data_IF_768112860351
#
_entry.id   IF_768112860351
#
_cell.length_a   1.000
_cell.length_b   1.000
_cell.length_c   1.000
_cell.angle_alpha   90.00
_cell.angle_beta   90.00
_cell.angle_gamma   90.00
#
_symmetry.space_group_name_H-M   'P 1'
#
loop_
_entity.id
_entity.type
_entity.pdbx_description
1 polymer ?
#
# COMPACT_ATOMS: atom_id res chain seq x y z
N UNK A 1 -68.42 49.71 -22.64
CA UNK A 1 -68.82 48.92 -21.55
C UNK A 1 -67.40 49.19 -20.04
N UNK A 2 -68.01 49.99 -19.16
CA UNK A 2 -66.97 49.44 -18.02
C UNK A 2 -65.60 48.85 -17.89
N UNK A 3 -64.78 49.13 -16.84
CA UNK A 3 -63.81 49.66 -15.79
C UNK A 3 -62.48 49.54 -15.77
N UNK A 4 -61.84 51.04 -15.59
CA UNK A 4 -61.12 51.33 -14.08
C UNK A 4 -60.02 50.20 -13.66
N UNK A 5 -58.32 50.64 -13.35
CA UNK A 5 -57.92 50.94 -12.16
C UNK A 5 -57.17 49.42 -12.59
N UNK A 6 -55.70 49.17 -11.50
CA UNK A 6 -54.88 50.00 -11.15
C UNK A 6 -53.58 49.53 -11.13
N UNK A 7 -52.87 50.66 -10.91
CA UNK A 7 -51.19 50.80 -11.27
C UNK A 7 -50.47 50.42 -9.64
N UNK A 8 -49.77 49.45 -9.57
CA UNK A 8 -48.91 49.23 -8.21
C UNK A 8 -47.01 48.42 -8.41
N UNK A 9 -46.38 49.50 -8.74
CA UNK A 9 -44.95 49.04 -8.81
C UNK A 9 -44.25 48.57 -7.92
N UNK A 10 -43.79 47.55 -8.04
CA UNK A 10 -42.65 47.10 -6.93
C UNK A 10 -41.73 46.81 -7.58
N UNK A 11 -40.28 47.31 -6.94
CA UNK A 11 -39.09 46.90 -7.06
C UNK A 11 -38.92 45.97 -6.12
N UNK A 12 -38.14 44.76 -6.95
CA UNK A 12 -37.28 43.42 -5.93
C UNK A 12 -35.55 44.01 -6.40
N UNK A 13 -35.78 44.52 -5.93
CA UNK A 13 -34.22 44.49 -5.45
C UNK A 13 -33.17 43.17 -5.06
N UNK A 14 -32.96 42.03 -5.60
CA UNK A 14 -32.54 40.99 -4.77
C UNK A 14 -30.49 40.90 -4.51
N UNK A 15 -30.40 41.57 -3.66
CA UNK A 15 -28.56 41.20 -3.64
C UNK A 15 -28.57 39.66 -3.06
N UNK A 16 -28.35 38.75 -3.78
CA UNK A 16 -27.62 37.13 -3.77
C UNK A 16 -26.22 37.54 -2.93
N UNK A 17 -26.20 37.88 -1.54
CA UNK A 17 -25.61 38.26 -0.63
C UNK A 17 -25.22 36.75 -0.69
N UNK A 18 -24.24 35.60 -1.18
CA UNK A 18 -23.57 34.86 -1.01
C UNK A 18 -23.04 35.03 0.51
N UNK A 19 -23.40 34.37 1.75
CA UNK A 19 -23.32 33.98 2.86
C UNK A 19 -22.55 32.39 2.41
N UNK A 20 -20.89 32.89 2.90
CA UNK A 20 -19.63 32.26 2.96
C UNK A 20 -20.08 31.62 4.25
N UNK A 21 -20.76 30.06 4.45
CA UNK A 21 -20.51 29.36 5.51
C UNK A 21 -19.13 29.09 5.38
N UNK A 22 -18.47 29.20 6.67
CA UNK A 22 -17.25 29.10 6.94
C UNK A 22 -17.31 27.23 7.60
N UNK A 23 -17.06 26.40 6.59
CA UNK A 23 -17.30 25.26 7.13
C UNK A 23 -16.04 25.36 7.83
N UNK A 24 -15.86 24.98 8.85
CA UNK A 24 -14.66 24.44 10.17
C UNK A 24 -14.22 23.29 9.34
N UNK A 25 -13.04 23.69 9.80
CA UNK A 25 -11.43 22.85 9.90
C UNK A 25 -11.35 20.96 9.84
N UNK A 26 -12.36 20.92 9.61
CA UNK A 26 -12.60 19.51 10.11
C UNK A 26 -13.02 18.14 8.78
N UNK A 27 -12.96 18.69 7.80
CA UNK A 27 -12.93 17.52 6.54
C UNK A 27 -11.37 17.69 6.37
N UNK A 28 -10.11 18.39 6.49
CA UNK A 28 -8.65 17.77 6.50
C UNK A 28 -8.00 16.65 7.28
N UNK A 29 -8.87 16.72 8.35
CA UNK A 29 -8.70 15.57 9.85
C UNK A 29 -8.76 14.09 9.10
N UNK A 30 -10.08 14.26 8.30
CA UNK A 30 -10.37 13.12 7.53
C UNK A 30 -9.90 12.20 6.96
N UNK A 31 -9.58 13.11 5.95
CA UNK A 31 -8.52 12.20 4.60
C UNK A 31 -7.09 11.61 5.12
N UNK A 32 -6.48 12.48 6.01
CA UNK A 32 -5.35 12.23 6.77
C UNK A 32 -5.75 10.86 7.77
N UNK A 33 -6.71 10.72 8.41
CA UNK A 33 -7.06 10.00 9.32
C UNK A 33 -7.48 8.65 8.90
N UNK A 34 -7.69 8.57 7.78
CA UNK A 34 -7.51 6.92 7.17
C UNK A 34 -6.70 6.78 6.37
N UNK A 35 -5.90 7.75 5.72
CA UNK A 35 -4.71 6.76 5.12
C UNK A 35 -3.26 6.94 6.12
N UNK A 36 -3.61 7.73 7.17
CA UNK A 36 -2.66 8.23 7.92
C UNK A 36 -2.90 8.16 9.25
N UNK A 37 -3.17 6.89 10.03
CA UNK A 37 -4.23 6.52 11.26
C UNK A 37 -3.72 7.47 12.55
N UNK A 38 -4.01 9.13 13.05
CA UNK A 38 -3.97 9.34 13.50
C UNK A 38 -2.72 10.40 14.37
N UNK A 39 -1.90 11.37 13.99
CA UNK A 39 -1.51 12.51 14.43
C UNK A 39 -2.17 13.40 14.22
N UNK A 40 -2.66 13.55 15.77
CA UNK A 40 -3.66 14.85 16.04
C UNK A 40 -3.48 14.88 17.73
N UNK A 41 -2.44 14.59 18.56
CA UNK A 41 -2.49 15.37 19.73
C UNK A 41 -0.78 15.35 20.18
N UNK A 42 -0.03 16.89 19.97
CA UNK A 42 0.60 17.31 20.44
C UNK A 42 0.98 18.85 20.08
N UNK A 43 0.19 20.10 20.07
CA UNK A 43 0.38 21.15 19.97
C UNK A 43 -0.76 22.50 20.62
N UNK A 44 -0.87 21.80 22.13
CA UNK A 44 -0.88 23.36 22.78
C UNK A 44 -0.23 22.65 24.71
N UNK A 45 -0.01 23.63 24.89
CA UNK A 45 0.68 23.82 26.05
C UNK A 45 1.89 23.39 26.48
N UNK A 46 2.77 24.26 26.06
CA UNK A 46 3.94 24.45 27.16
C UNK A 46 4.02 26.22 26.56
N UNK A 47 3.81 26.66 27.75
CA UNK A 47 4.08 28.29 27.92
C UNK A 47 5.48 28.47 28.61
N UNK A 48 6.21 28.64 28.35
CA UNK A 48 7.53 29.83 28.72
C UNK A 48 8.13 29.30 30.06
N UNK A 49 9.11 28.27 30.06
CA UNK A 49 10.03 28.65 31.19
C UNK A 49 11.68 28.40 30.58
N UNK A 50 12.70 29.23 30.04
CA UNK A 50 13.80 29.06 29.79
C UNK A 50 14.80 28.52 30.98
N UNK A 51 15.68 27.70 30.70
CA UNK A 51 16.29 27.02 31.49
C UNK A 51 17.19 26.28 30.48
N UNK A 52 18.64 27.54 30.47
CA UNK A 52 19.68 26.50 29.16
C UNK A 52 20.68 25.95 29.92
N UNK A 53 20.99 24.82 29.78
CA UNK A 53 21.64 23.60 30.14
C UNK A 53 22.32 23.79 29.08
N UNK A 54 23.73 23.88 28.95
CA UNK A 54 25.21 23.33 28.17
C UNK A 54 25.37 22.47 28.40
N UNK A 55 25.23 21.49 27.89
CA UNK A 55 25.51 19.76 27.34
C UNK A 55 27.16 19.83 26.53
N UNK A 56 28.17 19.78 27.03
CA UNK A 56 29.02 19.84 26.53
C UNK A 56 29.65 17.97 25.65
N UNK A 57 29.32 17.97 24.10
CA UNK A 57 29.33 16.95 23.68
C UNK A 57 30.59 16.72 23.65
N UNK A 58 31.14 15.59 24.47
CA UNK A 58 32.53 14.79 24.72
C UNK A 58 31.71 13.71 22.85
N UNK A 59 32.60 13.38 22.71
CA UNK A 59 32.52 12.75 21.23
C UNK A 59 33.54 11.30 22.03
N UNK A 60 32.82 10.01 21.28
CA UNK A 60 34.14 9.02 21.47
C UNK A 60 34.46 8.42 20.61
N UNK A 61 35.71 8.07 19.31
CA UNK A 61 35.66 7.34 18.53
C UNK A 61 35.42 6.04 18.40
N UNK A 62 34.68 5.32 17.67
CA UNK A 62 34.76 3.97 17.92
C UNK A 62 34.85 3.62 16.77
N UNK A 63 36.30 3.13 16.17
CA UNK A 63 36.33 2.06 15.06
C UNK A 63 35.99 1.06 14.88
N UNK A 64 34.92 0.87 13.92
CA UNK A 64 34.79 -1.10 13.73
C UNK A 64 35.42 -1.10 12.59
N UNK A 65 36.57 -2.23 12.99
CA UNK A 65 37.39 -2.95 12.62
C UNK A 65 36.85 -3.95 12.00
N UNK A 66 36.39 -4.34 10.74
CA UNK A 66 35.71 -5.35 10.08
C UNK A 66 37.00 -6.59 10.07
N UNK A 67 37.12 -7.58 10.82
CA UNK A 67 37.62 -8.62 10.55
C UNK A 67 37.31 -9.66 9.10
N UNK A 68 37.82 -9.60 8.59
CA UNK A 68 37.72 -10.43 7.33
C UNK A 68 38.41 -11.48 7.14
N UNK A 69 37.70 -12.56 7.77
CA UNK A 69 38.41 -14.29 7.47
C UNK A 69 38.05 -14.31 5.84
N UNK A 70 39.55 -15.17 4.90
CA UNK A 70 39.89 -15.26 3.66
C UNK A 70 38.86 -17.05 3.67
N UNK A 71 38.13 -17.05 2.89
CA UNK A 71 37.53 -18.18 2.65
C UNK A 71 38.56 -18.86 1.55
N UNK A 72 39.65 -20.01 1.75
CA UNK A 72 40.29 -20.63 0.95
C UNK A 72 39.73 -21.41 0.37
N UNK A 73 39.59 -21.33 -1.12
CA UNK A 73 39.19 -22.75 -1.98
C UNK A 73 40.21 -23.71 -1.86
N UNK A 74 39.47 -24.91 -1.79
CA UNK A 74 40.05 -26.04 -2.52
C UNK A 74 39.33 -26.99 -3.01
N UNK A 75 39.47 -27.42 -4.22
CA UNK A 75 39.40 -28.09 -4.90
C UNK A 75 39.76 -29.15 -5.14
N UNK A 76 39.42 -30.33 -5.00
CA UNK A 76 39.87 -31.99 -5.53
C UNK A 76 39.00 -32.86 -5.01
N UNK A 77 38.61 -33.55 -6.36
CA UNK A 77 37.67 -34.20 -6.93
C UNK A 77 38.39 -35.86 -6.61
N UNK A 78 37.68 -36.30 -5.27
CA UNK A 78 38.39 -38.10 -5.55
C UNK A 78 36.79 -38.94 -4.79
N UNK A 79 36.13 -39.47 -6.34
CA UNK A 79 34.86 -40.57 -6.30
C UNK A 79 35.46 -41.65 -5.19
N UNK A 80 34.54 -41.28 -3.64
CA UNK A 80 34.36 -42.37 -3.28
C UNK A 80 33.12 -42.94 -3.26
N UNK A 81 32.85 -44.32 -3.33
CA UNK A 81 31.38 -44.78 -3.64
C UNK A 81 30.77 -45.09 -2.30
N UNK A 82 30.18 -44.34 -1.98
CA UNK A 82 28.95 -44.89 -0.45
C UNK A 82 28.80 -46.12 -0.17
N UNK A 83 28.71 -46.86 0.99
CA UNK A 83 28.20 -48.13 1.66
C UNK A 83 26.66 -48.03 1.68
N UNK A 84 26.18 -48.94 1.47
CA UNK A 84 24.84 -49.02 1.73
C UNK A 84 24.29 -48.94 2.60
N UNK A 85 23.46 -47.62 2.88
CA UNK A 85 23.16 -46.57 3.97
C UNK A 85 21.91 -47.79 4.34
N UNK A 86 22.51 -48.14 5.73
CA UNK A 86 21.68 -48.55 6.86
C UNK A 86 20.69 -47.57 7.19
N UNK A 87 19.02 -47.53 6.93
CA UNK A 87 18.07 -46.72 7.11
C UNK A 87 17.62 -46.84 8.17
N UNK A 88 18.38 -45.70 8.74
CA UNK A 88 18.20 -45.11 10.36
C UNK A 88 16.77 -44.67 10.72
N UNK A 89 15.71 -45.05 11.35
CA UNK A 89 14.85 -44.86 11.28
C UNK A 89 14.60 -43.50 11.97
N UNK A 90 15.20 -42.43 11.37
CA UNK A 90 14.55 -40.57 11.84
C UNK A 90 13.52 -40.50 12.41
N UNK A 91 13.13 -40.90 14.04
CA UNK A 91 11.85 -40.56 14.21
C UNK A 91 12.44 -38.93 13.86
N UNK A 92 11.64 -38.47 12.66
CA UNK A 92 11.49 -36.94 12.87
C UNK A 92 10.28 -36.73 13.72
N UNK A 93 11.23 -35.64 14.75
CA UNK A 93 10.05 -35.12 15.39
C UNK A 93 9.05 -34.23 14.87
N UNK A 94 8.25 -34.36 14.75
CA UNK A 94 6.80 -33.52 13.81
C UNK A 94 7.52 -32.50 14.16
N UNK A 95 7.80 -31.90 13.24
CA UNK A 95 8.18 -29.91 13.40
C UNK A 95 6.90 -29.17 14.01
N UNK A 96 6.59 -28.23 14.71
CA UNK A 96 5.66 -27.67 15.23
C UNK A 96 5.09 -26.44 14.07
N UNK A 97 3.66 -26.85 13.83
CA UNK A 97 3.24 -26.01 12.62
C UNK A 97 3.52 -24.66 13.11
N UNK A 98 3.08 -23.90 11.97
CA UNK A 98 3.53 -22.52 11.89
C UNK A 98 2.70 -21.22 10.98
N UNK A 99 2.65 -20.21 11.61
CA UNK A 99 2.00 -18.99 10.96
C UNK A 99 3.03 -18.77 10.26
N UNK A 100 2.41 -18.01 8.74
CA UNK A 100 2.89 -16.83 7.47
C UNK A 100 2.15 -16.17 7.66
N UNK A 101 2.57 -14.99 8.21
CA UNK A 101 1.69 -13.55 8.09
C UNK A 101 2.52 -12.92 7.25
N UNK A 102 1.77 -12.54 6.39
CA UNK A 102 2.19 -11.48 5.15
C UNK A 102 1.42 -9.82 5.47
N UNK A 103 2.22 -9.31 6.13
CA UNK A 103 2.55 -7.92 6.75
C UNK A 103 3.50 -6.96 5.92
N UNK A 104 2.53 -5.89 5.11
CA UNK A 104 3.07 -4.62 4.42
C UNK A 104 2.09 -3.48 3.98
N UNK A 105 2.68 -2.61 3.57
CA UNK A 105 1.96 -1.81 2.90
C UNK A 105 0.83 -1.76 2.05
N UNK A 106 0.03 -1.13 1.52
CA UNK A 106 -0.56 -1.39 0.63
C UNK A 106 0.00 -1.31 -0.69
N UNK A 107 -0.37 -2.03 -2.30
CA UNK A 107 0.65 -1.82 -3.03
C UNK A 107 1.37 -2.61 -3.15
N UNK A 108 2.07 -3.58 -2.29
CA UNK A 108 2.94 -4.61 -2.15
C UNK A 108 2.17 -6.08 -2.56
N UNK A 109 1.34 -6.42 -3.55
CA UNK A 109 0.98 -7.20 -4.16
C UNK A 109 0.22 -8.16 -2.74
N UNK A 110 -0.45 -7.88 -1.90
CA UNK A 110 -1.05 -8.41 -1.17
C UNK A 110 -2.61 -8.35 -2.15
N UNK A 111 -2.97 -7.87 -3.07
CA UNK A 111 -4.37 -8.20 -3.45
C UNK A 111 -3.80 -9.15 -4.33
N UNK A 112 -2.97 -9.33 -4.91
CA UNK A 112 -2.28 -10.31 -6.13
C UNK A 112 -2.10 -11.74 -5.22
N UNK A 113 -1.60 -11.98 -3.66
CA UNK A 113 -1.71 -12.84 -2.79
C UNK A 113 -2.51 -13.42 -2.16
N UNK A 114 -3.75 -12.30 -2.64
CA UNK A 114 -5.52 -12.39 -2.00
C UNK A 114 -6.32 -12.99 -2.97
N UNK A 115 -6.22 -13.01 -3.96
CA UNK A 115 -6.75 -13.03 -5.40
C UNK A 115 -5.88 -14.51 -5.57
N UNK A 116 -5.26 -14.82 -5.41
CA UNK A 116 -4.22 -15.99 -5.59
C UNK A 116 -4.79 -17.26 -4.87
N UNK A 117 -4.97 -16.89 -3.34
CA UNK A 117 -5.33 -17.84 -2.52
C UNK A 117 -7.21 -17.84 -2.62
N UNK A 118 -7.69 -17.18 -2.79
CA UNK A 118 -9.17 -16.65 -2.79
C UNK A 118 -9.88 -17.15 -4.18
N UNK A 119 -9.50 -16.78 -4.82
CA UNK A 119 -9.96 -16.34 -6.62
C UNK A 119 -9.38 -17.86 -7.57
N UNK A 120 -8.24 -18.63 -7.31
CA UNK A 120 -8.01 -19.61 -8.04
C UNK A 120 -9.15 -20.62 -8.49
N UNK A 121 -8.96 -21.12 -9.68
CA UNK A 121 -10.28 -21.79 -10.67
C UNK A 121 -10.96 -22.90 -10.23
N UNK A 122 -10.01 -23.36 -8.95
CA UNK A 122 -10.67 -24.40 -8.00
C UNK A 122 -11.69 -23.97 -7.19
N UNK A 123 -12.34 -22.20 -7.12
CA UNK A 123 -13.26 -21.97 -5.90
C UNK A 123 -14.43 -21.78 -7.52
N UNK A 124 -14.32 -22.09 -8.50
CA UNK A 124 -15.66 -21.01 -9.44
C UNK A 124 -16.58 -22.23 -9.87
N UNK A 125 -16.92 -23.19 -9.19
CA UNK A 125 -17.90 -23.78 -9.67
C UNK A 125 -19.14 -23.19 -9.08
N UNK A 126 -19.63 -22.29 -10.03
CA UNK A 126 -21.02 -21.64 -9.68
C UNK A 126 -22.42 -21.81 -9.39
N UNK A 127 -22.35 -23.50 -9.04
CA UNK A 127 -23.56 -24.00 -8.93
C UNK A 127 -23.47 -24.72 -7.35
N UNK A 128 -22.01 -24.61 -6.64
CA UNK A 128 -21.81 -25.29 -5.11
C UNK A 128 -21.23 -24.82 -4.37
N UNK A 129 -22.34 -24.08 -3.50
CA UNK A 129 -21.63 -23.60 -2.11
C UNK A 129 -20.69 -24.39 -1.45
N UNK A 130 -19.95 -23.61 -0.97
CA UNK A 130 -18.39 -23.36 -0.10
C UNK A 130 -17.60 -25.26 -0.88
N UNK A 131 -17.12 -25.52 -1.68
CA UNK A 131 -16.10 -26.23 -1.95
C UNK A 131 -15.37 -26.17 -3.42
N UNK A 132 -14.20 -25.51 -3.21
CA UNK A 132 -12.80 -25.67 -3.25
C UNK A 132 -11.72 -24.75 -3.63
N UNK A 133 -11.92 -24.01 -2.07
CA UNK A 133 -9.89 -23.42 -2.26
C UNK A 133 -9.44 -24.87 -1.92
N UNK A 134 -8.16 -24.43 -2.68
CA UNK A 134 -6.86 -25.25 -1.75
C UNK A 134 -6.82 -26.55 -2.50
N UNK A 135 -6.44 -26.90 -3.62
CA UNK A 135 -6.34 -28.78 -3.95
C UNK A 135 -4.49 -28.55 -3.52
N UNK A 136 -3.90 -27.37 -3.99
CA UNK A 136 -2.44 -27.26 -3.66
C UNK A 136 -2.20 -27.03 -2.13
N UNK A 137 -2.56 -26.14 -2.21
CA UNK A 137 -2.47 -25.32 -0.52
C UNK A 137 -2.75 -26.49 0.37
N UNK A 138 -3.87 -27.43 0.17
CA UNK A 138 -4.23 -28.57 1.45
C UNK A 138 -3.05 -29.58 1.27
N UNK A 139 -2.47 -30.29 0.23
CA UNK A 139 -1.44 -31.22 -0.61
C UNK A 139 -0.40 -30.36 0.38
N UNK A 140 0.01 -29.24 0.44
CA UNK A 140 0.95 -28.80 1.12
C UNK A 140 0.81 -28.48 3.14
N UNK A 141 -0.42 -28.72 3.11
CA UNK A 141 -1.21 -28.83 4.42
C UNK A 141 -0.96 -27.27 4.86
N UNK A 142 -1.38 -26.60 4.04
CA UNK A 142 -1.41 -25.15 4.76
C UNK A 142 -3.17 -24.80 4.55
N UNK A 143 -3.23 -24.30 5.91
CA UNK A 143 -4.37 -23.26 5.75
C UNK A 143 -4.69 -22.21 5.85
N UNK A 144 -6.15 -21.64 5.11
CA UNK A 144 -6.10 -19.98 4.75
C UNK A 144 -7.74 -19.90 5.72
N UNK A 145 -7.66 -18.83 6.25
CA UNK A 145 -9.12 -18.73 7.09
C UNK A 145 -9.95 -18.47 5.86
N UNK A 146 -11.52 -18.91 6.02
CA UNK A 146 -12.13 -18.39 5.18
C UNK A 146 -13.31 -16.78 5.53
N UNK A 147 -13.75 -16.44 4.65
CA UNK A 147 -14.48 -15.50 5.19
C UNK A 147 -15.23 -15.20 6.13
N UNK A 148 -15.78 -16.22 6.33
CA UNK A 148 -16.78 -16.01 7.99
C UNK A 148 -15.86 -16.62 8.97
N UNK A 149 -14.40 -16.96 9.06
CA UNK A 149 -13.73 -16.63 10.43
C UNK A 149 -12.38 -15.72 9.72
N UNK A 150 -12.77 -14.59 8.89
CA UNK A 150 -12.22 -13.43 9.14
C UNK A 150 -13.12 -12.13 9.76
N UNK A 151 -12.92 -11.08 9.73
CA UNK A 151 -14.04 -10.05 10.50
C UNK A 151 -15.15 -9.62 9.53
N UNK A 152 -15.55 -9.93 8.37
CA UNK A 152 -16.00 -9.69 7.15
C UNK A 152 -15.42 -8.98 6.16
N UNK A 153 -16.33 -8.87 4.94
CA UNK A 153 -16.14 -8.17 3.86
C UNK A 153 -15.85 -6.67 4.10
N UNK A 154 -14.89 -6.30 3.62
CA UNK A 154 -14.47 -4.52 3.60
C UNK A 154 -14.15 -4.39 1.81
N UNK A 155 -15.81 -4.23 1.44
CA UNK A 155 -15.27 -4.81 -0.06
C UNK A 155 -15.45 -5.62 -0.69
N UNK A 156 -14.47 -6.22 -1.88
CA UNK A 156 -14.42 -7.72 -2.53
C UNK A 156 -12.98 -8.46 -1.24
N UNK A 157 -12.39 -7.74 -0.78
CA UNK A 157 -11.47 -8.40 0.04
C UNK A 157 -11.82 -8.62 1.78
N UNK A 158 -11.17 -9.51 2.65
CA UNK A 158 -11.53 -9.93 3.77
C UNK A 158 -10.82 -10.06 5.02
N UNK A 159 -9.59 -9.89 3.95
CA UNK A 159 -8.43 -10.13 5.73
C UNK A 159 -8.06 -8.14 5.94
N UNK A 160 -8.71 -7.20 5.11
CA UNK A 160 -8.50 -6.00 5.29
C UNK A 160 -8.86 -5.98 6.54
N UNK A 161 -9.83 -6.21 7.38
CA UNK A 161 -10.68 -5.89 8.41
C UNK A 161 -9.78 -6.20 9.47
N UNK A 162 -9.07 -7.47 9.19
CA UNK A 162 -8.00 -8.39 10.53
C UNK A 162 -7.16 -7.47 11.21
N UNK A 163 -6.60 -6.42 10.08
CA UNK A 163 -5.50 -5.31 10.74
C UNK A 163 -5.99 -4.58 11.42
N UNK A 164 -7.05 -3.81 11.27
CA UNK A 164 -7.66 -3.01 11.71
C UNK A 164 -8.26 -3.54 13.07
N UNK A 165 -8.76 -4.80 13.35
CA UNK A 165 -9.23 -5.09 15.17
C UNK A 165 -7.68 -5.50 15.62
N UNK A 166 -6.67 -5.21 14.75
CA UNK A 166 -5.27 -5.52 15.85
C UNK A 166 -4.77 -3.61 16.09
N UNK A 167 -5.40 -2.84 15.56
CA UNK A 167 -4.86 -1.39 15.90
C UNK A 167 -5.14 -0.78 17.65
N UNK A 168 -4.18 -0.61 18.29
CA UNK A 168 -4.43 -0.30 19.47
C UNK A 168 -5.33 0.82 19.54
N UNK A 169 -6.30 0.69 21.03
CA UNK A 169 -7.98 1.21 21.06
C UNK A 169 -8.50 1.30 19.66
N UNK A 170 -8.66 0.57 19.12
CA UNK A 170 -9.81 0.27 17.92
C UNK A 170 -10.83 0.68 18.55
N UNK A 171 -11.70 0.65 19.22
CA UNK A 171 -12.84 1.10 19.80
C UNK A 171 -13.43 2.65 19.57
N UNK A 172 -12.08 3.11 19.19
CA UNK A 172 -12.19 5.03 18.89
C UNK A 172 -11.39 5.02 17.37
N UNK A 173 -10.66 4.35 16.94
CA UNK A 173 -9.80 4.61 16.08
C UNK A 173 -10.12 3.38 15.18
N UNK A 174 -10.77 2.28 14.39
CA UNK A 174 -10.59 1.48 14.19
C UNK A 174 -11.80 1.83 12.30
N UNK A 175 -12.09 2.93 12.47
CA UNK A 175 -12.52 3.58 11.20
C UNK A 175 -14.03 3.26 11.03
N UNK A 176 -14.75 2.91 9.86
CA UNK A 176 -15.86 2.27 9.92
C UNK A 176 -16.38 0.88 10.30
N UNK A 177 -15.53 0.48 10.81
CA UNK A 177 -15.46 -0.97 11.30
C UNK A 177 -16.12 -0.80 13.27
N UNK A 178 -17.39 -1.54 12.99
CA UNK A 178 -18.38 -1.58 14.32
C UNK A 178 -17.17 -2.40 15.26
N UNK A 179 -17.01 -2.11 16.86
CA UNK A 179 -16.66 -3.19 17.60
C UNK A 179 -17.93 -4.58 17.32
N UNK A 180 -18.65 -5.04 16.93
CA UNK A 180 -19.36 -6.28 16.59
C UNK A 180 -18.45 -6.98 15.54
N UNK A 181 -18.24 -6.25 14.38
CA UNK A 181 -17.31 -7.04 13.51
C UNK A 181 -15.88 -7.48 14.26
N UNK A 182 -15.31 -6.65 15.10
CA UNK A 182 -13.92 -7.41 15.66
C UNK A 182 -14.17 -8.26 16.77
N UNK A 183 -15.76 -8.31 17.18
CA UNK A 183 -15.93 -9.16 18.30
C UNK A 183 -16.05 -10.69 17.77
N UNK A 184 -17.01 -10.75 16.31
CA UNK A 184 -16.75 -11.76 15.38
C UNK A 184 -15.81 -12.42 15.76
N UNK A 185 -14.54 -11.73 14.84
CA UNK A 185 -13.13 -12.71 14.78
C UNK A 185 -12.97 -12.86 16.11
N UNK A 186 -13.31 -13.10 17.09
CA UNK A 186 -12.76 -13.22 18.48
C UNK A 186 -13.22 -14.88 18.54
N UNK A 187 -14.61 -15.22 18.27
CA UNK A 187 -15.69 -16.24 18.67
C UNK A 187 -15.12 -17.10 17.72
N UNK A 188 -14.69 -16.58 16.44
CA UNK A 188 -14.59 -17.93 14.88
C UNK A 188 -13.15 -18.20 14.53
N UNK A 189 -11.98 -17.30 15.02
CA UNK A 189 -11.09 -17.09 14.43
C UNK A 189 -10.33 -18.08 15.56
N UNK A 190 -10.39 -17.65 16.50
CA UNK A 190 -9.65 -18.80 17.03
C UNK A 190 -9.84 -20.37 17.78
N UNK A 191 -10.83 -20.78 17.08
CA UNK A 191 -11.60 -21.91 16.99
C UNK A 191 -10.64 -22.87 15.31
N UNK A 192 -10.79 -21.64 14.28
CA UNK A 192 -10.02 -22.27 12.76
C UNK A 192 -8.40 -22.10 13.40
N UNK A 193 -7.73 -21.76 14.46
CA UNK A 193 -6.35 -22.14 14.36
C UNK A 193 -6.48 -22.88 15.63
N UNK A 194 -7.16 -23.12 16.20
CA UNK A 194 -7.16 -24.10 17.47
C UNK A 194 -6.94 -25.68 16.31
N UNK A 195 -8.20 -25.90 15.58
CA UNK A 195 -8.65 -26.57 14.31
C UNK A 195 -7.03 -27.20 13.69
N UNK A 196 -6.69 -25.54 13.39
CA UNK A 196 -5.34 -26.15 12.17
C UNK A 196 -4.26 -26.23 12.99
N UNK A 197 -4.06 -26.37 14.16
CA UNK A 197 -2.79 -26.39 15.06
C UNK A 197 -2.94 -27.84 15.73
N UNK A 198 -4.30 -28.52 15.83
CA UNK A 198 -4.62 -29.68 16.41
C UNK A 198 -4.43 -31.00 15.21
N UNK A 199 -4.10 -30.52 13.72
CA UNK A 199 -3.98 -31.10 12.45
C UNK A 199 -2.47 -31.04 11.87
N UNK A 200 -2.09 -30.60 12.97
CA UNK A 200 -0.39 -30.55 12.69
C UNK A 200 -0.28 -29.40 10.95
N UNK A 201 -1.11 -28.48 10.85
CA UNK A 201 -0.85 -27.72 9.40
C UNK A 201 -0.19 -26.11 9.71
N UNK A 202 0.43 -25.68 8.77
CA UNK A 202 0.92 -24.37 8.83
C UNK A 202 -0.84 -23.27 8.57
N UNK A 203 -0.28 -22.08 8.90
CA UNK A 203 -1.11 -20.97 8.56
C UNK A 203 -1.13 -19.98 7.71
N UNK A 204 -1.72 -19.65 6.48
CA UNK A 204 -1.08 -18.43 5.82
C UNK A 204 -1.95 -17.41 5.98
N UNK A 205 -1.61 -15.99 6.63
CA UNK A 205 -2.60 -15.30 6.84
C UNK A 205 -1.97 -13.87 5.53
N UNK A 206 -3.19 -13.22 4.65
CA UNK A 206 -2.49 -12.43 3.55
C UNK A 206 -3.72 -11.11 4.31
N UNK A 207 -2.69 -10.47 4.92
CA UNK A 207 -3.44 -8.87 5.57
C UNK A 207 -3.11 -7.71 5.12
N UNK A 208 -4.07 -7.06 4.37
CA UNK A 208 -3.91 -5.44 4.12
C UNK A 208 -3.94 -4.87 5.27
N UNK A 209 -3.48 -3.49 5.41
CA UNK A 209 -3.56 -2.32 6.39
C UNK A 209 -2.24 -2.98 7.40
N UNK A 210 -1.47 -3.79 7.28
CA UNK A 210 -0.51 -4.36 8.47
C UNK A 210 0.59 -3.08 8.61
N UNK A 211 0.91 -2.15 7.73
CA UNK A 211 1.30 -0.93 7.61
C UNK A 211 1.44 -0.37 8.80
N UNK A 212 0.17 0.26 9.90
CA UNK A 212 -0.41 0.93 10.44
C UNK A 212 0.64 1.03 11.73
N UNK A 213 0.68 2.41 11.98
CA UNK A 213 2.13 2.69 13.22
C UNK A 213 1.31 2.07 14.54
N UNK A 214 -0.16 1.79 14.67
CA UNK A 214 -0.80 2.02 15.48
C UNK A 214 -0.75 0.26 16.08
N UNK A 215 -0.65 -0.68 14.86
CA UNK A 215 -0.81 -1.91 14.96
C UNK A 215 -0.39 -2.92 16.79
N UNK A 216 -1.31 -3.26 17.08
CA UNK A 216 -0.58 -3.91 18.87
C UNK A 216 -0.56 -5.46 18.05
N UNK A 217 0.95 -5.74 18.32
CA UNK A 217 1.24 -6.63 17.86
C UNK A 217 1.22 -7.84 18.97
N UNK A 218 0.77 -7.75 20.33
CA UNK A 218 0.80 -8.34 21.35
C UNK A 218 -0.36 -8.96 20.72
N UNK A 219 -1.37 -8.41 20.54
CA UNK A 219 -2.83 -8.35 20.34
C UNK A 219 -3.07 -9.52 18.99
N UNK A 220 -1.77 -9.36 17.59
CA UNK A 220 -1.53 -10.43 16.92
C UNK A 220 -1.68 -11.34 17.29
N UNK A 221 -0.64 -11.57 18.63
CA UNK A 221 0.20 -12.65 19.20
C UNK A 221 -0.68 -13.26 20.17
N UNK A 222 -1.68 -12.63 20.96
CA UNK A 222 -3.10 -13.23 21.62
C UNK A 222 -3.97 -14.09 20.38
N UNK A 223 -4.27 -13.69 19.01
CA UNK A 223 -5.37 -13.83 18.37
C UNK A 223 -4.64 -15.51 17.56
N UNK A 224 -3.06 -15.07 17.16
CA UNK A 224 -2.19 -16.64 16.78
C UNK A 224 -2.25 -17.31 17.55
N UNK A 225 -2.75 -17.45 18.61
CA UNK A 225 -2.81 -18.83 19.50
C UNK A 225 -3.20 -19.37 18.96
N UNK A 226 -2.84 -20.94 19.08
CA UNK A 226 -1.92 -21.76 20.27
C UNK A 226 -0.56 -21.48 19.47
N UNK A 227 -0.60 -21.08 18.25
CA UNK A 227 1.04 -21.10 17.60
C UNK A 227 2.30 -20.08 18.36
N UNK A 228 3.49 -21.08 18.38
CA UNK A 228 4.49 -20.40 18.56
C UNK A 228 5.33 -19.65 17.97
N UNK A 229 5.47 -20.27 16.58
CA UNK A 229 5.79 -20.02 15.44
C UNK A 229 5.47 -19.35 14.52
N UNK A 230 5.70 -18.31 14.79
CA UNK A 230 4.85 -17.10 13.58
C UNK A 230 6.28 -16.20 12.47
N UNK A 231 6.24 -16.30 11.50
CA UNK A 231 7.26 -15.72 10.64
C UNK A 231 6.28 -14.77 9.86
N UNK A 232 6.82 -13.65 9.80
CA UNK A 232 6.56 -12.40 9.35
C UNK A 232 7.08 -12.03 7.85
N UNK A 233 6.33 -11.71 7.24
CA UNK A 233 6.79 -11.34 5.30
C UNK A 233 6.58 -9.95 4.89
N UNK A 234 7.33 -9.04 4.74
CA UNK A 234 6.39 -7.66 4.40
C UNK A 234 7.47 -7.74 2.98
N UNK A 235 6.70 -7.31 1.99
CA UNK A 235 6.58 -7.11 0.57
C UNK A 235 8.05 -5.68 0.52
N UNK A 236 8.56 -5.90 0.42
CA UNK A 236 10.04 -4.60 -0.40
C UNK A 236 9.26 -4.34 -1.90
N UNK A 237 9.21 -2.74 -1.83
CA UNK A 237 8.75 -2.60 -3.12
C UNK A 237 9.53 -1.21 -3.09
N UNK A 238 10.35 -0.93 -4.23
CA UNK A 238 10.80 0.56 -4.06
C UNK A 238 10.20 1.92 -4.28
N UNK A 239 10.53 2.98 -2.89
CA UNK A 239 9.84 3.98 -3.13
C UNK A 239 9.36 4.90 -4.52
N UNK A 240 10.14 4.78 -4.78
CA UNK A 240 9.65 5.22 -6.42
C UNK A 240 8.74 4.20 -7.52
N UNK A 241 8.20 3.18 -7.21
CA UNK A 241 7.26 2.28 -7.63
C UNK A 241 6.04 2.17 -7.16
N UNK A 242 6.16 2.66 -5.42
CA UNK A 242 5.29 2.24 -4.24
C UNK A 242 4.40 3.68 -4.18
N UNK A 243 5.39 4.60 -4.10
CA UNK A 243 4.56 6.18 -3.63
C UNK A 243 3.84 6.60 -4.82
N UNK A 244 3.77 6.36 -6.32
CA UNK A 244 2.88 6.42 -6.91
C UNK A 244 1.28 5.99 -7.17
N UNK A 245 1.94 4.33 -6.70
CA UNK A 245 0.24 3.53 -6.28
C UNK A 245 -0.35 3.85 -5.47
N UNK A 246 0.49 4.17 -4.29
CA UNK A 246 -0.25 4.14 -3.07
C UNK A 246 -1.13 5.72 -3.24
N UNK A 247 -0.67 6.62 -3.90
CA UNK A 247 -1.20 8.07 -4.34
C UNK A 247 -2.55 7.90 -5.26
N UNK A 248 -2.26 6.84 -5.55
CA UNK A 248 -3.37 6.51 -6.68
C UNK A 248 -4.42 5.86 -6.06
N UNK A 249 -4.09 5.27 -5.16
CA UNK A 249 -5.20 4.55 -4.32
C UNK A 249 -6.35 5.14 -3.47
N UNK A 250 -4.86 6.14 -2.66
CA UNK A 250 -5.63 7.46 -1.43
C UNK A 250 -6.53 8.31 -2.62
N UNK A 251 -6.12 8.59 -3.99
CA UNK A 251 -6.95 9.68 -4.88
C UNK A 251 -8.25 9.32 -5.44
N UNK A 252 -8.41 7.94 -5.74
CA UNK A 252 -8.96 7.55 -6.42
C UNK A 252 -10.24 7.07 -5.09
N UNK A 253 -9.88 6.95 -3.73
CA UNK A 253 -11.41 6.70 -2.87
C UNK A 253 -11.42 7.97 -2.55
N UNK A 254 -11.11 8.97 -2.92
CA UNK A 254 -11.34 10.68 -2.39
C UNK A 254 -12.32 11.50 -3.63
N UNK A 255 -12.51 10.71 -4.67
CA UNK A 255 -12.44 11.54 -6.17
C UNK A 255 -13.77 12.28 -6.35
N UNK A 256 -14.88 11.47 -5.35
CA UNK A 256 -16.19 12.35 -5.00
C UNK A 256 -15.88 13.18 -4.07
N UNK A 257 -15.19 13.74 -3.03
CA UNK A 257 -14.80 14.79 -2.10
C UNK A 257 -14.58 15.98 -3.18
N UNK A 258 -13.21 15.92 -3.52
CA UNK A 258 -12.69 16.13 -4.67
C UNK A 258 -13.44 16.66 -5.90
N UNK A 259 -14.46 16.30 -6.09
CA UNK A 259 -15.47 16.57 -7.15
C UNK A 259 -16.49 17.25 -6.74
N UNK A 260 -17.11 17.42 -5.59
CA UNK A 260 -17.98 18.38 -4.81
C UNK A 260 -17.13 19.53 -4.39
N UNK A 261 -15.95 19.91 -4.60
CA UNK A 261 -14.80 21.16 -4.06
C UNK A 261 -15.03 21.21 -2.62
N UNK A 262 -15.75 19.93 -1.86
CA UNK A 262 -14.94 19.64 -0.21
C UNK A 262 -13.65 19.76 -0.19
N UNK A 263 -12.99 19.64 -0.76
CA UNK A 263 -11.27 19.35 -0.79
C UNK A 263 -11.12 19.81 -1.78
N UNK A 264 -9.53 19.97 -1.74
CA UNK A 264 -9.09 20.04 -3.61
C UNK A 264 -7.94 18.66 -3.49
N UNK A 265 -7.93 18.60 -5.13
CA UNK A 265 -7.00 17.41 -5.29
C UNK A 265 -5.47 17.42 -5.09
N UNK A 266 -4.49 17.03 -4.33
CA UNK A 266 -3.82 16.90 -4.58
C UNK A 266 -2.97 16.39 -5.59
N UNK A 267 -1.99 17.31 -6.15
CA UNK A 267 -0.79 16.86 -6.89
C UNK A 267 0.34 15.79 -5.83
N UNK A 268 0.56 14.30 -6.73
CA UNK A 268 1.51 13.88 -6.09
C UNK A 268 2.63 14.63 -5.47
N UNK A 269 3.23 15.81 -6.67
CA UNK A 269 3.98 16.30 -5.69
C UNK A 269 4.01 17.47 -4.79
N UNK A 270 2.74 17.40 -4.48
CA UNK A 270 2.61 18.31 -3.58
C UNK A 270 2.32 17.51 -2.10
N UNK A 271 1.34 16.19 -2.48
CA UNK A 271 1.22 15.59 -1.31
C UNK A 271 2.86 14.26 -0.87
N UNK A 272 3.36 14.30 -1.35
CA UNK A 272 4.82 13.91 -1.24
C UNK A 272 5.45 15.35 -0.75
N UNK A 273 5.67 16.74 -1.08
CA UNK A 273 5.68 17.37 -0.05
C UNK A 273 5.99 17.35 1.10
N UNK A 274 4.39 17.57 1.22
CA UNK A 274 4.06 17.60 2.17
C UNK A 274 3.74 16.07 3.44
N UNK A 275 3.81 14.91 2.89
CA UNK A 275 3.67 14.10 3.67
C UNK A 275 4.96 12.81 3.76
N UNK A 276 6.32 12.91 2.92
CA UNK A 276 6.97 12.29 2.46
C UNK A 276 7.87 11.33 3.65
N UNK A 277 8.06 11.87 5.01
CA UNK A 277 8.08 11.43 6.36
C UNK A 277 7.38 10.02 7.04
N UNK A 278 6.56 10.67 6.71
CA UNK A 278 4.69 9.76 6.68
C UNK A 278 4.54 8.37 5.96
N UNK A 279 4.82 8.80 4.74
CA UNK A 279 4.97 7.98 3.92
C UNK A 279 5.98 6.30 4.07
N UNK A 280 7.09 7.13 4.24
CA UNK A 280 8.54 6.13 4.69
C UNK A 280 8.23 5.35 5.65
N UNK A 281 7.76 5.91 7.29
CA UNK A 281 7.29 5.39 8.24
C UNK A 281 6.21 4.32 7.82
N UNK A 282 5.35 4.28 6.91
CA UNK A 282 4.61 3.20 6.64
C UNK A 282 4.76 2.06 5.28
N UNK A 283 6.26 2.68 4.93
CA UNK A 283 7.04 1.50 3.94
C UNK A 283 7.60 0.30 4.52
N UNK A 284 7.40 -0.61 3.60
CA UNK A 284 7.71 -2.27 4.05
C UNK A 284 9.05 -2.45 5.08
N UNK A 285 10.00 -1.37 4.68
CA UNK A 285 11.11 -1.97 5.80
C UNK A 285 11.23 -1.30 6.98
N UNK A 286 9.87 0.19 7.46
CA UNK A 286 9.79 0.81 8.78
C UNK A 286 8.93 -0.40 9.00
N UNK A 287 7.93 -0.79 8.46
CA UNK A 287 6.70 -2.21 8.46
C UNK A 287 7.63 -3.25 9.27
N UNK A 288 8.53 -3.75 9.15
CA UNK A 288 9.38 -4.94 9.08
C UNK A 288 9.97 -4.61 10.57
N UNK A 289 10.79 -3.21 10.51
CA UNK A 289 11.67 -3.32 11.88
C UNK A 289 10.94 -2.82 12.79
N UNK A 290 9.19 -2.93 12.72
CA UNK A 290 8.13 -2.24 13.44
C UNK A 290 8.07 -3.57 13.92
N UNK A 291 7.34 -4.88 13.62
CA UNK A 291 7.89 -6.40 14.05
C UNK A 291 8.48 -6.69 14.25
N UNK A 292 10.02 -6.75 14.03
CA UNK A 292 11.00 -7.35 14.56
C UNK A 292 11.48 -6.71 15.52
N UNK A 293 11.64 -5.35 16.43
CA UNK A 293 11.54 -4.63 17.28
C UNK A 293 10.77 -5.34 18.33
N UNK A 294 9.77 -5.76 17.92
CA UNK A 294 8.75 -6.24 19.31
C UNK A 294 8.67 -7.13 19.88
N UNK A 295 9.85 -8.14 19.23
CA UNK A 295 10.55 -9.47 19.74
C UNK A 295 9.39 -10.55 19.89
N UNK A 296 7.75 -10.34 19.44
CA UNK A 296 7.27 -11.09 19.60
C UNK A 296 7.18 -12.19 18.36
N UNK A 297 7.66 -11.89 17.30
CA UNK A 297 8.10 -13.00 16.16
C UNK A 297 9.15 -13.74 16.37
N UNK A 298 8.81 -15.45 15.52
CA UNK A 298 9.94 -16.09 15.36
C UNK A 298 11.14 -15.61 14.01
N UNK A 299 10.89 -14.90 13.18
CA UNK A 299 11.39 -14.25 11.87
C UNK A 299 10.62 -13.55 11.34
N UNK A 300 10.74 -12.05 10.86
CA UNK A 300 10.73 -11.37 10.15
C UNK A 300 11.29 -10.54 9.12
N UNK A 301 10.95 -11.10 7.58
CA UNK A 301 11.49 -11.13 6.42
C UNK A 301 11.12 -10.26 5.67
N UNK A 302 12.12 -9.70 4.63
CA UNK A 302 11.42 -8.79 3.32
C UNK A 302 11.74 -9.66 2.10
N UNK A 303 10.41 -10.06 1.15
CA UNK A 303 10.62 -10.26 0.36
C UNK A 303 11.50 -9.12 -0.59
N UNK A 304 12.05 -8.98 -1.57
CA UNK A 304 12.37 -8.04 -2.46
C UNK A 304 11.84 -8.48 -4.00
N UNK A 305 10.70 -7.43 -4.25
CA UNK A 305 9.52 -7.68 -5.41
C UNK A 305 10.62 -7.19 -6.44
N UNK A 306 11.50 -6.26 -6.63
CA UNK A 306 12.28 -5.80 -7.60
C UNK A 306 13.45 -6.73 -8.04
N UNK A 307 13.80 -7.97 -7.08
CA UNK A 307 14.65 -8.76 -7.66
C UNK A 307 14.59 -9.69 -8.61
N UNK A 308 15.33 -9.86 -10.24
CA UNK A 308 15.28 -10.48 -11.22
C UNK A 308 14.46 -11.87 -10.94
N UNK A 309 14.22 -12.61 -12.41
CA UNK A 309 13.92 -13.72 -12.23
C UNK A 309 12.04 -14.12 -11.80
N UNK A 310 11.88 -14.61 -10.94
CA UNK A 310 10.67 -15.00 -10.41
C UNK A 310 9.65 -14.14 -9.98
N UNK A 311 8.28 -13.99 -10.42
CA UNK A 311 7.25 -13.02 -9.75
C UNK A 311 6.84 -13.28 -8.22
N UNK A 312 6.06 -12.06 -7.96
CA UNK A 312 5.64 -12.29 -6.62
C UNK A 312 5.37 -13.35 -6.04
N UNK A 313 4.26 -14.33 -6.49
CA UNK A 313 3.47 -15.40 -6.09
C UNK A 313 4.96 -16.47 -5.98
N UNK A 314 5.80 -16.95 -6.82
CA UNK A 314 6.76 -17.58 -6.88
C UNK A 314 7.61 -17.61 -5.56
N UNK A 315 8.08 -16.47 -5.10
CA UNK A 315 8.87 -15.73 -4.67
C UNK A 315 8.09 -16.33 -2.90
N UNK A 316 6.93 -15.45 -2.85
CA UNK A 316 6.53 -15.65 -1.40
C UNK A 316 6.30 -16.95 -1.38
N UNK A 317 5.38 -17.78 -1.93
CA UNK A 317 5.13 -19.41 -1.70
C UNK A 317 6.36 -20.25 -1.92
N UNK A 318 7.48 -20.35 -2.84
CA UNK A 318 8.49 -20.81 -2.71
C UNK A 318 9.32 -20.95 -2.18
N UNK A 319 9.66 -19.43 -1.48
CA UNK A 319 11.27 -19.09 -0.65
C UNK A 319 10.35 -18.82 0.86
N UNK A 320 9.31 -18.29 1.13
CA UNK A 320 8.91 -17.64 2.34
C UNK A 320 7.47 -18.59 2.92
N UNK A 321 7.19 -19.57 2.13
CA UNK A 321 5.58 -19.97 2.61
C UNK A 321 6.19 -21.54 3.01
N UNK A 322 6.75 -22.00 4.17
CA UNK A 322 7.24 -23.83 4.18
C UNK A 322 6.67 -24.74 3.59
N UNK A 323 6.67 -25.67 2.93
CA UNK A 323 6.39 -26.86 2.97
C UNK A 323 5.28 -26.44 1.06
N UNK A 324 5.66 -25.57 0.60
CA UNK A 324 4.31 -25.25 -0.10
C UNK A 324 4.51 -25.73 -1.39
N UNK A 325 5.10 -26.94 -1.64
CA UNK A 325 5.97 -27.86 -2.39
C UNK A 325 4.49 -27.57 -3.85
N UNK A 326 3.80 -28.05 -3.62
CA UNK A 326 2.76 -28.10 -4.55
C UNK A 326 1.97 -26.81 -5.28
N UNK A 327 2.14 -26.03 -4.15
CA UNK A 327 1.65 -24.67 -4.46
C UNK A 327 2.41 -23.80 -5.58
N UNK A 328 3.98 -23.91 -5.59
CA UNK A 328 4.79 -22.98 -5.77
C UNK A 328 4.98 -24.21 -7.39
N UNK A 329 5.10 -25.56 -7.60
CA UNK A 329 4.82 -26.01 -8.75
C UNK A 329 3.52 -25.42 -9.46
N UNK A 330 2.46 -25.27 -9.17
CA UNK A 330 1.15 -24.73 -9.76
C UNK A 330 1.22 -23.32 -10.34
N UNK A 331 2.41 -22.66 -9.35
CA UNK A 331 2.64 -21.12 -9.71
C UNK A 331 3.41 -21.15 -11.17
N UNK A 332 4.60 -22.43 -11.34
CA UNK A 332 5.47 -22.36 -11.93
C UNK A 332 4.73 -22.84 -13.42
N UNK A 333 4.09 -23.51 -13.26
CA UNK A 333 3.26 -24.25 -14.49
C UNK A 333 2.46 -23.44 -14.94
N UNK A 334 2.70 -22.02 -14.63
CA UNK A 334 1.72 -21.11 -15.28
C UNK A 334 0.15 -20.81 -15.44
N UNK A 335 -0.54 -21.97 -14.33
CA UNK A 335 -1.83 -21.79 -14.16
C UNK A 335 -2.43 -20.83 -13.82
N UNK A 336 -2.27 -19.28 -13.62
CA UNK A 336 -2.31 -17.82 -13.51
C UNK A 336 -1.93 -16.88 -14.47
N UNK A 337 -3.00 -16.07 -14.63
CA UNK A 337 -3.16 -14.99 -15.61
C UNK A 337 -2.51 -13.74 -14.49
N UNK A 338 -1.33 -13.04 -14.60
CA UNK A 338 -1.14 -11.62 -13.72
C UNK A 338 -1.82 -11.09 -14.88
N UNK A 339 -2.59 -10.17 -14.03
CA UNK A 339 -3.14 -9.00 -14.09
C UNK A 339 -2.43 -7.80 -14.17
N UNK A 340 -2.16 -7.15 -15.39
CA UNK A 340 -1.21 -5.75 -15.54
C UNK A 340 -2.30 -4.87 -14.93
N UNK A 341 -1.73 -3.90 -14.22
CA UNK A 341 -2.68 -3.11 -13.84
C UNK A 341 -2.20 -1.92 -14.34
N UNK A 342 -2.84 -1.06 -15.74
CA UNK A 342 -3.05 -0.28 -16.02
C UNK A 342 -3.19 0.96 -15.75
N UNK A 343 -2.24 1.39 -15.79
CA UNK A 343 -1.82 3.29 -14.65
C UNK A 343 -3.14 3.94 -15.16
N UNK A 344 -4.08 4.47 -14.27
CA UNK A 344 -4.95 5.53 -15.03
C UNK A 344 -4.56 6.98 -14.85
N UNK A 345 -5.23 7.66 -15.51
CA UNK A 345 -5.03 9.47 -16.20
C UNK A 345 -5.35 10.32 -14.87
N UNK A 346 -4.81 10.05 -14.08
CA UNK A 346 -5.12 10.98 -12.65
C UNK A 346 -4.72 12.58 -12.68
N UNK A 347 -3.59 12.15 -12.94
CA UNK A 347 -3.34 13.99 -13.58
C UNK A 347 -4.32 14.59 -14.38
N UNK A 348 -4.63 14.10 -15.28
CA UNK A 348 -6.44 14.15 -16.14
C UNK A 348 -7.46 14.20 -15.99
N UNK A 349 -7.60 13.43 -14.53
CA UNK A 349 -8.54 13.42 -13.69
C UNK A 349 -8.69 14.62 -12.97
N UNK A 350 -7.48 15.20 -12.47
CA UNK A 350 -7.06 16.36 -11.36
C UNK A 350 -7.99 17.93 -12.24
N UNK A 351 -6.99 17.67 -13.58
CA UNK A 351 -7.39 18.49 -14.66
C UNK A 351 -9.29 18.85 -14.31
N UNK A 352 -9.61 17.91 -15.06
CA UNK A 352 -11.28 17.39 -15.46
C UNK A 352 -11.72 18.06 -13.97
N UNK A 353 -11.56 18.04 -12.71
CA UNK A 353 -12.06 18.20 -11.68
C UNK A 353 -12.24 20.03 -11.53
N UNK A 354 -10.52 20.31 -11.67
CA UNK A 354 -10.67 21.66 -11.23
C UNK A 354 -11.14 22.26 -12.53
N UNK A 355 -11.47 22.55 -13.66
CA UNK A 355 -11.45 22.84 -14.64
C UNK A 355 -13.39 22.23 -14.82
N UNK A 356 -14.00 21.81 -14.38
CA UNK A 356 -15.04 21.67 -14.06
C UNK A 356 -15.53 22.68 -12.86
N UNK A 357 -15.17 22.55 -11.74
CA UNK A 357 -15.44 23.57 -10.69
C UNK A 357 -14.78 24.85 -10.96
N UNK A 358 -14.30 25.11 -11.61
CA UNK A 358 -14.23 26.56 -12.50
C UNK A 358 -15.11 27.13 -13.84
N UNK A 359 -16.22 26.15 -14.38
CA UNK A 359 -17.09 26.23 -15.16
C UNK A 359 -16.30 26.33 -16.45
N UNK A 360 -15.31 25.75 -16.98
CA UNK A 360 -14.46 25.53 -17.93
C UNK A 360 -14.80 24.25 -18.89
N UNK A 361 -15.58 23.40 -18.46
CA UNK A 361 -16.25 21.86 -19.13
C UNK A 361 -18.15 23.10 -19.60
N UNK A 362 -18.14 21.76 -20.36
CA UNK A 362 -19.72 22.32 -21.16
C UNK A 362 -20.67 22.11 -19.98
N UNK A 363 -20.30 21.00 -19.17
CA UNK A 363 -21.50 20.50 -17.83
C UNK A 363 -20.37 20.36 -16.55
N UNK A 364 -21.13 20.50 -15.50
CA UNK A 364 -20.62 19.99 -14.47
C UNK A 364 -20.37 18.75 -14.73
N UNK A 365 -19.11 18.07 -14.18
CA UNK A 365 -18.98 16.72 -14.00
C UNK A 365 -18.17 16.19 -12.72
N UNK A 366 -19.32 15.10 -11.76
CA UNK A 366 -18.71 14.87 -10.45
C UNK A 366 -18.78 13.61 -10.19
N UNK A 367 -18.97 12.27 -11.18
CA UNK A 367 -19.41 11.11 -11.07
C UNK A 367 -17.37 10.61 -11.63
N UNK A 368 -17.13 9.86 -10.55
CA UNK A 368 -15.73 9.07 -10.78
C UNK A 368 -15.54 8.79 -12.41
N UNK A 369 -16.90 7.76 -12.74
CA UNK A 369 -16.61 7.34 -14.05
C UNK A 369 -16.69 8.36 -15.40
N UNK A 370 -17.65 9.12 -14.99
CA UNK A 370 -17.38 10.42 -16.02
C UNK A 370 -16.12 10.92 -16.12
N UNK A 371 -15.96 11.71 -14.99
CA UNK A 371 -14.33 11.98 -14.81
C UNK A 371 -13.11 11.03 -15.69
N UNK A 372 -12.97 9.94 -15.02
CA UNK A 372 -11.92 9.04 -15.84
C UNK A 372 -12.60 9.01 -17.80
N UNK A 373 -13.58 9.07 -17.66
CA UNK A 373 -14.14 8.82 -19.10
C UNK A 373 -13.16 10.70 -20.00
N UNK A 374 -13.96 12.16 -19.27
CA UNK A 374 -13.42 13.07 -19.83
C UNK A 374 -11.75 13.06 -19.65
N UNK A 375 -11.10 12.63 -19.02
CA UNK A 375 -9.39 12.43 -18.48
C UNK A 375 -9.28 11.62 -20.06
N UNK A 376 -9.81 10.35 -20.55
CA UNK A 376 -9.36 9.97 -21.78
C UNK A 376 -9.63 10.38 -22.86
N UNK A 377 -10.94 11.35 -22.92
CA UNK A 377 -10.90 12.11 -24.06
C UNK A 377 -9.65 13.46 -23.92
N UNK A 378 -9.07 13.86 -22.99
CA UNK A 378 -8.78 14.69 -23.11
C UNK A 378 -7.09 13.99 -24.05
N UNK A 379 -6.58 13.01 -23.04
CA UNK A 379 -5.40 12.94 -23.36
C UNK A 379 -5.24 12.17 -25.24
N UNK A 380 -6.67 11.19 -25.62
CA UNK A 380 -6.68 11.08 -26.64
C UNK A 380 -7.03 12.45 -27.90
N UNK A 381 -7.17 13.82 -27.57
CA UNK A 381 -7.31 14.88 -28.01
C UNK A 381 -6.38 15.39 -28.39
N UNK A 382 -5.39 15.67 -27.22
CA UNK A 382 -3.91 15.72 -27.52
C UNK A 382 -2.94 15.12 -28.19
N UNK A 383 -3.33 13.65 -28.53
CA UNK A 383 -2.65 12.62 -29.38
C UNK A 383 -3.38 13.12 -30.77
N UNK A 384 -4.76 12.98 -30.75
CA UNK A 384 -5.17 13.63 -32.19
C UNK A 384 -4.34 14.87 -32.69
N UNK A 385 -3.87 15.66 -31.59
CA UNK A 385 -3.38 16.90 -32.38
C UNK A 385 -1.86 17.19 -32.67
N UNK A 386 -1.04 15.88 -31.90
CA UNK A 386 0.09 15.87 -32.32
C UNK A 386 0.90 16.62 -31.23
N UNK A 387 0.04 16.74 -30.31
CA UNK A 387 0.88 17.75 -28.75
C UNK A 387 0.91 16.86 -27.90
N UNK A 388 2.40 16.69 -28.32
CA UNK A 388 3.50 15.87 -27.10
C UNK A 388 3.26 16.24 -25.49
N UNK A 389 3.24 14.91 -24.89
CA UNK A 389 3.27 15.49 -23.18
C UNK A 389 4.15 16.58 -22.88
N UNK A 390 5.84 16.58 -23.63
CA UNK A 390 6.76 17.36 -23.01
C UNK A 390 6.13 19.02 -23.19
N UNK A 391 4.91 19.48 -24.06
CA UNK A 391 4.69 20.60 -24.54
C UNK A 391 3.70 21.24 -23.12
N UNK A 392 2.70 20.23 -22.87
CA UNK A 392 2.07 20.30 -21.25
C UNK A 392 2.69 20.63 -20.32
N UNK A 393 2.52 21.89 -19.68
CA UNK A 393 3.52 22.67 -18.22
C UNK A 393 3.21 21.18 -17.40
N UNK A 394 3.73 21.28 -16.29
CA UNK A 394 4.28 20.17 -15.61
C UNK A 394 4.95 20.79 -13.93
N UNK A 395 4.73 20.00 -13.58
CA UNK A 395 5.13 20.38 -11.86
C UNK A 395 5.98 19.17 -11.44
N UNK A 396 7.27 19.07 -11.55
CA UNK A 396 8.29 17.95 -10.85
C UNK A 396 8.44 18.12 -9.25
N UNK A 397 9.12 16.99 -8.85
CA UNK A 397 9.38 16.88 -7.64
C UNK A 397 10.53 17.92 -7.14
N UNK A 398 11.13 18.60 -6.08
CA UNK A 398 12.22 19.36 -5.55
C UNK A 398 13.45 18.40 -5.57
N UNK A 399 14.76 19.02 -6.38
CA UNK A 399 15.93 18.36 -5.83
C UNK A 399 16.05 17.82 -4.50
N UNK A 400 15.76 18.41 -3.78
CA UNK A 400 15.77 17.70 -1.97
C UNK A 400 14.93 16.97 -1.68
N UNK A 401 13.75 16.59 -2.26
CA UNK A 401 12.59 15.60 -1.57
C UNK A 401 12.85 14.39 -2.75
N UNK A 402 13.56 14.68 -3.66
CA UNK A 402 14.21 13.55 -5.25
C UNK A 402 15.39 12.86 -3.86
N UNK A 403 16.45 13.66 -3.76
CA UNK A 403 17.46 13.25 -3.13
C UNK A 403 17.31 12.39 -1.81
N UNK A 404 16.84 12.93 -1.09
CA UNK A 404 15.81 12.07 -0.11
C UNK A 404 15.20 10.92 -0.56
N UNK A 405 14.58 10.50 -1.06
CA UNK A 405 14.08 9.62 -2.04
C UNK A 405 15.09 8.57 -2.54
N UNK A 406 16.12 9.03 -3.09
CA UNK A 406 16.81 8.36 -3.42
C UNK A 406 17.99 7.88 -2.32
N UNK A 407 18.41 8.53 -1.11
CA UNK A 407 19.57 8.39 -0.17
C UNK A 407 18.32 7.11 1.01
N UNK A 408 16.81 7.09 1.11
CA UNK A 408 16.24 6.04 2.08
C UNK A 408 16.39 4.69 0.72
N UNK A 409 15.68 4.64 -0.56
CA UNK A 409 15.97 3.52 -1.35
C UNK A 409 17.43 2.79 -0.98
N UNK A 410 18.56 3.73 -1.26
CA UNK A 410 20.14 3.61 -0.84
C UNK A 410 20.31 2.79 0.50
N UNK A 411 20.28 3.24 1.46
CA UNK A 411 20.09 3.09 2.79
C UNK A 411 19.14 1.43 2.55
N UNK A 412 17.71 1.45 2.65
CA UNK A 412 17.30 0.36 2.57
C UNK A 412 17.66 -1.02 1.68
N UNK A 413 17.98 -0.59 0.31
CA UNK A 413 19.10 -1.65 -0.65
C UNK A 413 20.30 -2.33 0.18
N UNK A 414 20.70 -1.66 0.44
CA UNK A 414 22.50 -1.62 0.92
C UNK A 414 22.23 -2.54 2.51
N UNK A 415 21.29 -2.30 2.78
CA UNK A 415 20.88 -2.97 4.55
C UNK A 415 20.14 -3.92 4.45
N UNK A 416 19.13 -4.13 3.51
CA UNK A 416 18.80 -5.33 3.22
C UNK A 416 18.35 -6.21 2.18
N UNK A 417 19.33 -5.80 1.41
CA UNK A 417 19.80 -6.43 -0.07
C UNK A 417 20.51 -6.46 -0.54
N UNK A 418 22.02 -6.49 0.26
CA UNK A 418 23.23 -6.00 -0.39
C UNK A 418 23.93 -6.85 -1.10
N UNK A 419 23.90 -8.14 -1.80
CA UNK A 419 23.73 -8.51 -2.91
C UNK A 419 23.53 -8.18 -4.47
N UNK A 420 22.09 -7.97 -4.14
CA UNK A 420 21.37 -7.45 -4.85
C UNK A 420 21.42 -5.79 -5.47
N UNK A 421 21.75 -5.06 -4.20
CA UNK A 421 21.95 -4.03 -4.22
C UNK A 421 23.73 -3.64 -5.45
N UNK A 422 24.65 -4.38 -4.53
CA UNK A 422 25.67 -4.25 -5.17
C UNK A 422 25.97 -4.95 -7.03
N UNK A 423 25.04 -6.51 -7.12
CA UNK A 423 24.73 -6.79 -8.50
C UNK A 423 24.20 -5.13 -9.45
N UNK A 424 23.15 -4.80 -9.30
CA UNK A 424 22.85 -3.58 -10.27
C UNK A 424 23.27 -2.27 -9.79
N UNK A 425 24.94 -2.32 -9.56
CA UNK A 425 25.80 -1.19 -9.35
C UNK A 425 25.18 -0.35 -8.29
N UNK A 426 24.96 -0.55 -7.28
CA UNK A 426 25.13 0.31 -6.35
C UNK A 426 24.27 1.42 -6.04
N UNK A 427 24.82 2.09 -5.37
CA UNK A 427 24.40 3.92 -5.51
C UNK A 427 24.29 4.49 -6.87
N UNK A 428 24.90 4.16 -7.56
CA UNK A 428 25.24 4.51 -9.32
C UNK A 428 24.00 4.58 -9.92
N UNK A 429 24.03 2.76 -9.81
CA UNK A 429 23.04 2.23 -10.21
C UNK A 429 21.61 2.30 -10.24
N UNK A 430 21.40 2.57 -8.99
CA UNK A 430 19.88 3.23 -8.11
C UNK A 430 19.87 4.43 -8.77
N UNK A 431 20.35 5.56 -8.84
CA UNK A 431 20.49 6.72 -8.71
C UNK A 431 20.54 7.08 -10.62
N UNK A 432 20.67 6.18 -11.25
CA UNK A 432 20.90 6.60 -12.52
C UNK A 432 18.92 5.62 -13.53
N UNK A 433 19.27 4.38 -12.32
CA UNK A 433 17.26 4.06 -12.63
C UNK A 433 16.27 5.54 -12.08
N UNK A 434 16.61 6.05 -11.04
CA UNK A 434 15.77 6.98 -10.91
C UNK A 434 15.67 8.23 -11.15
N UNK A 435 17.02 8.37 -12.01
CA UNK A 435 16.84 9.26 -12.63
C UNK A 435 15.73 9.39 -13.92
N UNK A 436 16.51 8.30 -14.43
CA UNK A 436 15.57 7.54 -15.81
C UNK A 436 13.85 8.13 -15.64
N UNK A 437 12.97 7.82 -14.41
CA UNK A 437 11.68 7.60 -14.61
C UNK A 437 11.26 9.05 -13.31
N UNK A 438 12.34 9.92 -12.92
CA UNK A 438 11.94 11.05 -12.22
C UNK A 438 11.42 12.26 -13.04
N UNK A 439 11.78 12.22 -14.50
CA UNK A 439 10.74 13.54 -15.34
C UNK A 439 9.53 12.82 -15.63
N UNK A 440 8.92 11.78 -15.95
CA UNK A 440 8.02 11.01 -15.97
C UNK A 440 6.66 11.05 -15.05
N UNK A 441 7.37 9.87 -13.83
CA UNK A 441 6.71 9.42 -12.71
C UNK A 441 6.30 10.23 -11.62
N UNK A 442 7.27 11.43 -11.29
CA UNK A 442 7.12 12.38 -10.78
C UNK A 442 7.17 14.09 -10.86
N UNK A 443 6.15 13.75 -12.12
CA UNK A 443 6.16 15.23 -12.62
C UNK A 443 4.74 14.77 -12.92
N UNK A 444 4.05 15.83 -12.17
CA UNK A 444 2.67 16.04 -12.35
C UNK A 444 2.09 17.36 -13.09
N UNK A 445 1.41 17.04 -14.44
CA UNK A 445 0.26 18.57 -14.76
C UNK A 445 0.16 19.18 -13.98
N UNK A 446 0.25 20.82 -14.42
CA UNK A 446 0.32 21.93 -13.77
C UNK A 446 -0.87 22.77 -13.73
N UNK A 447 -2.08 22.11 -13.82
CA UNK A 447 -3.40 22.15 -13.90
C UNK A 447 -3.81 23.80 -13.24
N UNK A 448 -3.17 24.44 -12.50
CA UNK A 448 -3.61 25.89 -12.40
C UNK A 448 -3.20 26.64 -13.22
N UNK A 449 -1.38 26.60 -14.16
CA UNK A 449 -0.78 27.11 -15.38
C UNK A 449 -1.61 26.72 -16.54
N UNK A 450 -2.13 24.92 -16.98
CA UNK A 450 -2.69 25.18 -17.85
C UNK A 450 -4.11 25.88 -17.81
N UNK A 451 -5.24 26.11 -16.76
CA UNK A 451 -6.27 27.01 -16.89
C UNK A 451 -5.74 28.00 -16.90
N UNK A 452 -5.11 28.83 -16.11
CA UNK A 452 -4.72 30.09 -16.35
C UNK A 452 -4.55 30.68 -17.65
N UNK A 453 -3.60 29.77 -18.82
CA UNK A 453 -3.13 30.01 -19.89
C UNK A 453 -4.64 29.62 -21.07
N UNK A 454 -5.39 28.92 -20.34
CA UNK A 454 -6.48 28.45 -21.42
C UNK A 454 -6.22 27.86 -22.67
N UNK A 455 -4.75 26.69 -22.30
CA UNK A 455 -4.14 26.24 -23.29
C UNK A 455 -5.12 25.42 -23.83
N UNK A 456 -5.86 24.39 -23.16
CA UNK A 456 -6.79 23.12 -23.11
C UNK A 456 -7.86 23.63 -22.98
N UNK A 457 -8.65 24.83 -23.04
CA UNK A 457 -10.11 25.22 -23.27
C UNK A 457 -10.58 24.85 -24.67
N UNK A 458 -9.64 24.82 -25.92
CA UNK A 458 -10.61 24.16 -26.71
C UNK A 458 -11.18 22.60 -27.08
N UNK A 459 -10.38 21.88 -26.03
CA UNK A 459 -10.60 20.42 -25.10
C UNK A 459 -11.60 20.19 -24.12
N UNK A 460 -11.57 21.39 -23.33
CA UNK A 460 -12.34 20.63 -22.24
C UNK A 460 -13.55 21.77 -22.54
N UNK A 461 -13.92 22.58 -23.16
CA UNK A 461 -15.61 23.34 -23.90
C UNK A 461 -16.20 21.63 -24.34
N UNK A 462 -15.42 21.09 -24.84
CA UNK A 462 -16.18 19.51 -25.56
C UNK A 462 -16.14 18.56 -24.93
N UNK A 463 -16.09 18.74 -23.42
CA UNK A 463 -16.44 17.89 -22.83
C UNK A 463 -17.90 18.16 -21.60
#
# INVERSE_FOLDING_TARGET
MTSSSSSASRATGDGSRRRRRGLGSNAYIRIIAIGLGFYSVMTLFIGSSFISVQLVVDSPDTSYQTLFLPKTKTSNQDQFTPPPSTQTIHNQTKEEPIVVLHAGPHKTGTTSLQDFIYKSPATSSHNNKHTSNTTFLQQDQIQIPTYDELPGPYHEYTSFNFAHCMISKYKRGGGDLNQDMCNRIRGVFPKFLEKAYNNSQNVLLVAEDMDRATIDHTRIRFYLKPYKRVRVVAVYRRLRDWLPSYYNQIVKMYTRVYSSGEEEYPSLVDWLHDHYEEFVQVHAVEVAERFKKSGLFESVELLNLHEEGAGLLEKFFCDYVPNANNTCRAIQTGNMTLQSNVGGYHDYDRLVIAASLQNRTRREIRKPVEISRAARKIVKALEDKGIASSYIPKKCLSTDLWERMLQTEQIHERTYFPEWYERQGGDKGLRQSLEEVTGTKFCTLDVEKILQTGMMDPILKNI
#
